data_IF_826332112150
#
_entry.id   IF_826332112150
#
_cell.length_a   1.000
_cell.length_b   1.000
_cell.length_c   1.000
_cell.angle_alpha   90.00
_cell.angle_beta   90.00
_cell.angle_gamma   90.00
#
_symmetry.space_group_name_H-M   'P 1'
#
loop_
_entity.id
_entity.type
_entity.pdbx_description
1 polymer ?
#
# COMPACT_ATOMS: atom_id res chain seq x y z
N UNK A 1 -2.55 42.34 13.55
CA UNK A 1 -1.78 41.47 14.75
C UNK A 1 -3.09 39.97 14.73
N UNK A 2 -1.59 38.58 14.57
CA UNK A 2 -2.20 37.61 14.14
C UNK A 2 -2.74 36.82 15.79
N UNK A 3 -4.11 36.58 15.66
CA UNK A 3 -4.82 35.59 17.05
C UNK A 3 -3.82 34.46 17.10
N UNK A 4 -2.71 34.21 17.61
CA UNK A 4 -2.44 32.25 17.69
C UNK A 4 -3.79 31.34 18.10
N UNK A 5 -3.40 30.18 17.17
CA UNK A 5 -4.22 29.17 17.10
C UNK A 5 -4.88 28.75 18.49
N UNK A 6 -4.06 28.77 19.94
CA UNK A 6 -4.41 29.10 21.07
C UNK A 6 -5.67 29.55 21.35
N UNK A 7 -5.88 31.22 21.17
CA UNK A 7 -7.10 31.90 21.45
C UNK A 7 -8.64 31.32 20.66
N UNK A 8 -7.94 30.96 19.41
CA UNK A 8 -8.87 30.56 18.45
C UNK A 8 -9.51 28.98 19.21
N UNK A 9 -8.73 28.43 19.93
CA UNK A 9 -9.25 27.05 20.51
C UNK A 9 -10.01 27.22 21.84
N UNK A 10 -9.55 28.26 22.17
CA UNK A 10 -10.15 28.68 23.51
C UNK A 10 -11.56 29.19 23.79
N UNK A 11 -11.70 30.37 22.21
CA UNK A 11 -12.98 30.85 21.80
C UNK A 11 -13.71 29.36 21.60
N UNK A 12 -13.29 28.60 20.67
CA UNK A 12 -14.38 27.26 20.18
C UNK A 12 -14.75 26.64 21.21
N UNK A 13 -14.08 26.53 22.77
CA UNK A 13 -14.56 26.01 23.98
C UNK A 13 -15.88 26.82 24.64
N UNK A 14 -15.22 28.04 24.81
CA UNK A 14 -16.08 29.17 25.53
C UNK A 14 -17.02 29.48 25.03
N UNK A 15 -17.46 29.51 24.02
CA UNK A 15 -18.71 30.00 22.80
C UNK A 15 -19.14 28.59 22.32
N UNK A 16 -18.89 27.30 22.69
CA UNK A 16 -19.47 26.08 21.94
C UNK A 16 -19.87 25.87 20.58
N UNK A 17 -18.71 26.52 19.79
CA UNK A 17 -18.51 26.63 18.51
C UNK A 17 -18.06 25.37 18.08
N UNK A 18 -18.21 24.56 18.75
CA UNK A 18 -17.84 22.58 18.06
C UNK A 18 -19.13 22.40 17.73
N UNK A 19 -19.42 22.29 16.11
CA UNK A 19 -19.89 21.22 15.28
C UNK A 19 -20.69 19.92 16.49
N UNK A 20 -22.04 19.99 16.86
CA UNK A 20 -22.56 18.78 17.47
C UNK A 20 -22.54 17.63 16.87
N UNK A 21 -21.65 16.76 17.57
CA UNK A 21 -21.49 15.16 17.38
C UNK A 21 -22.79 14.68 17.11
N UNK A 22 -23.40 13.60 16.60
CA UNK A 22 -24.21 12.86 16.14
C UNK A 22 -23.72 11.74 16.72
N UNK A 23 -24.74 11.18 17.94
CA UNK A 23 -24.14 9.75 19.14
C UNK A 23 -25.18 8.93 18.98
N UNK A 24 -25.75 8.74 17.57
CA UNK A 24 -26.52 7.58 17.00
C UNK A 24 -25.66 6.57 16.88
N UNK A 25 -24.40 6.69 16.69
CA UNK A 25 -23.83 5.42 16.99
C UNK A 25 -23.56 4.80 18.39
N UNK A 26 -24.17 5.42 19.57
CA UNK A 26 -23.74 4.93 20.69
C UNK A 26 -25.72 4.03 20.84
N UNK A 27 -26.31 3.69 20.05
CA UNK A 27 -27.30 3.29 20.06
C UNK A 27 -26.58 1.92 19.59
N UNK A 28 -27.38 0.81 20.54
CA UNK A 28 -26.94 -0.84 19.83
C UNK A 28 -27.97 -0.88 18.55
N UNK A 29 -29.35 -0.97 18.40
CA UNK A 29 -29.75 -1.50 17.15
C UNK A 29 -29.27 -0.87 16.25
N UNK A 30 -28.77 1.01 15.63
CA UNK A 30 -28.54 1.60 14.94
C UNK A 30 -26.71 0.76 14.46
N UNK A 31 -26.12 0.96 15.17
CA UNK A 31 -24.64 0.74 14.63
C UNK A 31 -24.90 -0.75 14.12
N UNK A 32 -25.65 -1.71 15.22
CA UNK A 32 -25.27 -3.28 14.81
C UNK A 32 -26.02 -2.97 13.17
N UNK A 33 -27.26 -2.21 13.07
CA UNK A 33 -28.03 -2.17 11.52
C UNK A 33 -26.69 -2.00 10.26
N UNK A 34 -26.27 -0.35 11.02
CA UNK A 34 -24.72 0.07 10.17
C UNK A 34 -23.87 -0.95 9.58
N UNK A 35 -23.11 -1.24 10.59
CA UNK A 35 -22.02 -2.32 10.94
C UNK A 35 -22.36 -3.64 10.64
N UNK A 36 -23.11 -4.15 11.00
CA UNK A 36 -23.61 -5.91 10.57
C UNK A 36 -24.25 -6.01 9.50
N UNK A 37 -25.47 -5.55 9.43
CA UNK A 37 -26.31 -5.63 7.95
C UNK A 37 -26.36 -4.96 6.59
N UNK A 38 -25.95 -3.15 7.18
CA UNK A 38 -25.36 -2.35 6.18
C UNK A 38 -24.13 -2.44 5.78
N UNK A 39 -23.14 -3.26 5.86
CA UNK A 39 -21.76 -3.78 6.12
C UNK A 39 -20.46 -2.40 5.80
N UNK A 40 -21.17 -1.23 6.65
CA UNK A 40 -20.49 0.14 6.36
C UNK A 40 -19.04 -0.76 7.19
N UNK A 41 -18.05 0.50 6.51
CA UNK A 41 -16.45 0.73 7.47
C UNK A 41 -17.13 1.40 8.54
N UNK A 42 -16.14 1.58 9.77
CA UNK A 42 -16.44 2.22 10.66
C UNK A 42 -15.72 3.53 10.31
N UNK A 43 -14.84 4.06 9.61
CA UNK A 43 -14.58 4.97 8.92
C UNK A 43 -15.65 5.83 8.01
N UNK A 44 -16.56 4.96 7.69
CA UNK A 44 -17.35 5.75 6.98
C UNK A 44 -18.63 6.03 7.95
N UNK A 45 -19.10 5.50 8.94
CA UNK A 45 -19.79 5.37 9.69
C UNK A 45 -19.50 6.75 10.73
N UNK A 46 -18.27 6.56 11.36
CA UNK A 46 -17.75 7.96 11.53
C UNK A 46 -17.35 9.15 10.79
N UNK A 47 -17.24 9.23 9.84
CA UNK A 47 -17.79 10.48 8.78
C UNK A 47 -18.77 10.91 9.21
N UNK A 48 -20.29 10.04 9.10
CA UNK A 48 -21.41 11.05 8.91
C UNK A 48 -21.77 10.97 10.62
N UNK A 49 -21.17 10.39 11.26
CA UNK A 49 -21.67 10.91 12.81
C UNK A 49 -20.59 12.01 13.44
N UNK A 50 -19.51 12.14 12.17
CA UNK A 50 -18.47 12.95 12.75
C UNK A 50 -17.76 13.34 13.90
N UNK A 51 -17.20 12.04 14.59
CA UNK A 51 -17.03 11.53 15.15
C UNK A 51 -15.31 10.57 14.68
N UNK A 52 -14.53 10.02 15.96
CA UNK A 52 -13.21 9.28 15.26
C UNK A 52 -14.01 7.84 14.82
N UNK A 53 -13.21 7.24 14.11
CA UNK A 53 -13.47 5.75 13.88
C UNK A 53 -12.78 5.06 14.83
N UNK A 54 -12.01 5.30 15.86
CA UNK A 54 -11.78 4.66 17.07
C UNK A 54 -12.83 4.66 17.95
N UNK A 55 -13.68 5.43 17.88
CA UNK A 55 -14.89 5.82 19.09
C UNK A 55 -15.83 4.48 18.10
N UNK A 56 -16.25 4.83 16.90
CA UNK A 56 -17.02 3.81 16.76
C UNK A 56 -16.47 2.05 16.62
N UNK A 57 -15.19 1.84 16.94
CA UNK A 57 -14.37 0.65 16.84
C UNK A 57 -14.68 0.17 18.49
N UNK A 58 -14.61 1.15 19.40
CA UNK A 58 -15.15 0.96 20.77
C UNK A 58 -16.27 0.82 21.07
N UNK A 59 -17.30 1.56 20.69
CA UNK A 59 -18.70 1.02 20.78
C UNK A 59 -18.96 -0.06 20.15
N UNK A 60 -18.93 -1.06 18.79
CA UNK A 60 -18.65 -2.09 18.60
C UNK A 60 -18.44 -3.32 19.37
N UNK A 61 -16.96 -3.49 20.18
CA UNK A 61 -16.87 -4.04 20.79
C UNK A 61 -17.06 -3.82 22.56
N UNK A 62 -17.90 -2.57 22.73
CA UNK A 62 -19.00 -2.67 23.47
C UNK A 62 -19.94 -3.15 23.82
N UNK A 63 -20.93 -3.20 22.70
CA UNK A 63 -22.28 -4.28 22.17
C UNK A 63 -21.66 -5.70 21.66
N UNK A 64 -20.60 -5.93 22.58
CA UNK A 64 -20.72 -7.22 22.29
C UNK A 64 -20.17 -7.61 21.04
N UNK A 65 -20.23 -6.98 19.81
CA UNK A 65 -19.87 -6.31 18.23
C UNK A 65 -18.62 -7.05 18.36
N UNK A 66 -17.75 -8.60 17.42
CA UNK A 66 -16.84 -9.13 17.07
C UNK A 66 -15.98 -7.78 16.08
N UNK A 67 -15.21 -7.42 16.37
CA UNK A 67 -14.33 -6.26 14.87
C UNK A 67 -14.50 -7.47 14.03
N UNK A 68 -14.80 -6.79 12.78
CA UNK A 68 -14.60 -7.55 11.65
C UNK A 68 -13.13 -6.99 11.48
N UNK A 69 -12.01 -8.13 11.74
CA UNK A 69 -10.60 -8.78 11.12
C UNK A 69 -11.16 -7.96 9.23
N UNK A 70 -11.39 -7.19 9.19
CA UNK A 70 -10.79 -7.08 7.41
C UNK A 70 -10.24 -8.26 7.31
N UNK A 71 -10.39 -9.54 6.59
CA UNK A 71 -9.95 -10.42 6.33
C UNK A 71 -8.64 -10.41 6.10
N UNK A 72 -7.61 -11.68 6.84
CA UNK A 72 -6.48 -12.04 5.89
C UNK A 72 -6.94 -12.78 5.20
N UNK A 73 -6.55 -12.01 3.57
CA UNK A 73 -6.88 -12.32 2.34
C UNK A 73 -5.44 -13.42 2.10
N UNK A 74 -5.74 -14.46 1.78
CA UNK A 74 -4.95 -15.25 1.76
C UNK A 74 -4.08 -15.04 1.18
N UNK A 75 -2.32 -15.25 0.76
CA UNK A 75 -1.31 -14.88 -0.65
C UNK A 75 -0.56 -16.14 -0.41
N UNK A 76 0.06 -16.33 -1.40
CA UNK A 76 1.20 -17.06 -0.75
C UNK A 76 2.62 -16.73 -0.77
N UNK A 77 2.60 -17.08 0.77
CA UNK A 77 4.06 -16.53 1.85
C UNK A 77 4.69 -16.78 0.82
N UNK A 78 4.85 -18.00 0.46
CA UNK A 78 6.34 -19.26 -0.34
C UNK A 78 6.66 -18.78 -1.50
N UNK A 79 5.78 -17.15 -2.37
CA UNK A 79 6.29 -16.99 -3.39
C UNK A 79 7.20 -16.46 -4.04
N UNK A 80 8.44 -16.34 -2.92
CA UNK A 80 9.40 -15.97 -3.18
C UNK A 80 10.81 -16.63 -1.67
N UNK A 81 10.44 -17.52 -1.54
CA UNK A 81 11.41 -18.32 -0.73
C UNK A 81 12.28 -19.03 -1.74
N UNK A 82 12.15 -19.61 -2.73
CA UNK A 82 12.75 -19.30 -4.15
C UNK A 82 12.40 -19.46 -5.27
N UNK A 83 13.68 -18.48 -6.17
CA UNK A 83 13.38 -18.50 -7.33
C UNK A 83 14.06 -19.85 -7.93
N UNK A 84 12.83 -20.84 -8.55
CA UNK A 84 13.31 -21.57 -9.13
C UNK A 84 12.58 -21.23 -10.43
N UNK A 85 12.19 -20.58 -11.05
CA UNK A 85 11.40 -20.44 -12.57
C UNK A 85 11.66 -18.74 -12.78
N UNK A 86 11.70 -18.97 -14.18
CA UNK A 86 11.61 -17.69 -15.04
C UNK A 86 10.38 -16.44 -14.59
N UNK A 87 8.97 -16.69 -13.91
CA UNK A 87 8.54 -16.09 -13.67
C UNK A 87 8.34 -15.34 -12.21
N UNK A 88 9.34 -16.36 -11.16
CA UNK A 88 9.23 -15.45 -9.74
C UNK A 88 10.37 -15.18 -10.23
N UNK A 89 11.43 -15.46 -10.98
CA UNK A 89 13.09 -14.62 -11.33
C UNK A 89 12.49 -12.89 -12.11
N UNK A 90 11.57 -12.69 -12.84
CA UNK A 90 10.94 -11.84 -13.51
C UNK A 90 10.39 -10.55 -12.82
N UNK A 91 9.59 -11.35 -11.13
CA UNK A 91 8.95 -10.31 -10.59
C UNK A 91 9.74 -10.19 -9.36
N UNK A 92 11.00 -10.89 -9.06
CA UNK A 92 11.76 -10.80 -8.22
C UNK A 92 12.65 -9.34 -8.73
N UNK A 93 13.14 -9.02 -10.01
CA UNK A 93 13.79 -8.37 -10.74
C UNK A 93 12.68 -7.01 -10.81
N UNK A 94 11.58 -6.98 -10.79
CA UNK A 94 10.32 -5.97 -11.15
C UNK A 94 10.36 -5.40 -10.03
N UNK A 95 9.79 -6.09 -8.65
CA UNK A 95 10.34 -5.56 -7.60
C UNK A 95 11.32 -5.14 -6.61
N UNK A 96 12.31 -5.72 -7.42
CA UNK A 96 13.59 -4.68 -7.30
C UNK A 96 13.72 -3.82 -8.04
N UNK A 97 13.08 -3.15 -9.40
CA UNK A 97 13.48 -1.70 -9.33
C UNK A 97 11.67 -0.80 -8.71
N UNK A 98 10.63 -1.15 -9.05
CA UNK A 98 9.13 -0.76 -8.46
C UNK A 98 8.64 -1.08 -6.97
N UNK A 99 9.29 -2.27 -6.46
CA UNK A 99 8.55 -2.60 -5.48
C UNK A 99 9.12 -1.86 -4.08
N UNK A 100 8.49 -1.27 -3.02
CA UNK A 100 8.76 -1.40 -1.86
C UNK A 100 8.37 -1.84 -0.86
N UNK A 101 9.00 -2.87 0.03
CA UNK A 101 9.05 -3.20 0.95
C UNK A 101 9.01 -2.72 2.65
N UNK A 102 8.23 -3.00 3.45
CA UNK A 102 9.11 -2.16 5.00
C UNK A 102 8.73 -3.27 5.82
N UNK A 103 9.63 -4.00 6.29
CA UNK A 103 9.88 -4.78 7.56
C UNK A 103 9.56 -4.02 9.44
N UNK A 104 9.72 -3.10 9.44
CA UNK A 104 9.78 -2.60 10.32
C UNK A 104 8.44 -2.12 11.28
N UNK A 105 7.46 -2.75 10.71
CA UNK A 105 6.27 -2.77 12.01
C UNK A 105 5.58 -4.58 12.20
N UNK A 106 6.75 -5.40 11.99
CA UNK A 106 6.36 -6.86 12.31
C UNK A 106 5.79 -7.41 11.37
N UNK A 107 4.40 -7.03 10.58
CA UNK A 107 4.16 -8.04 9.77
C UNK A 107 4.52 -7.70 8.64
N UNK A 108 5.39 -7.46 8.30
CA UNK A 108 5.87 -7.22 6.69
C UNK A 108 5.29 -6.54 5.85
N UNK A 109 5.52 -5.33 4.96
CA UNK A 109 4.46 -5.00 4.06
C UNK A 109 5.39 -4.61 3.03
N UNK A 110 4.83 -5.51 1.58
CA UNK A 110 5.30 -4.74 0.50
C UNK A 110 3.91 -4.29 -0.24
N UNK A 111 4.35 -3.25 -0.97
CA UNK A 111 3.80 -1.89 -1.73
C UNK A 111 4.21 -2.57 -3.37
N UNK A 112 3.16 -2.49 -4.45
CA UNK A 112 3.16 -2.44 -5.79
C UNK A 112 2.39 -1.14 -6.42
N UNK A 113 3.00 -0.08 -6.79
CA UNK A 113 2.53 0.96 -6.77
C UNK A 113 2.86 1.59 -7.94
N UNK A 114 1.71 1.68 -9.38
CA UNK A 114 2.27 1.57 -10.50
C UNK A 114 1.45 2.77 -10.86
N UNK A 115 1.59 3.40 -12.83
CA UNK A 115 0.90 4.21 -13.19
C UNK A 115 -0.76 3.36 -13.28
N UNK A 116 -1.75 4.37 -13.50
CA UNK A 116 -3.59 3.22 -13.57
C UNK A 116 -3.31 2.72 -15.02
N UNK A 117 -2.72 3.09 -16.12
CA UNK A 117 -2.26 2.33 -17.45
C UNK A 117 -1.97 1.27 -17.22
N UNK A 118 -0.74 1.01 -16.72
CA UNK A 118 -0.50 -0.31 -15.75
C UNK A 118 -0.73 -1.23 -15.34
N UNK A 119 -1.92 -0.87 -14.66
CA UNK A 119 -2.69 -1.89 -13.46
C UNK A 119 -2.76 -2.89 -14.10
N UNK A 120 -2.78 -3.72 -15.15
CA UNK A 120 -2.86 -5.03 -15.85
C UNK A 120 -1.73 -5.45 -15.42
N UNK A 121 -0.91 -5.34 -15.01
CA UNK A 121 0.65 -5.89 -14.88
C UNK A 121 0.53 -6.09 -13.27
N UNK A 122 -0.01 -4.38 -12.08
CA UNK A 122 -0.69 -5.27 -10.82
C UNK A 122 -1.64 -6.34 -10.75
N UNK A 123 -2.59 -6.63 -11.75
CA UNK A 123 -3.64 -7.84 -11.53
C UNK A 123 -3.09 -9.26 -11.96
N UNK A 124 -1.60 -8.84 -13.07
CA UNK A 124 -0.61 -10.36 -13.17
C UNK A 124 -0.30 -10.73 -12.18
N UNK A 125 0.82 -9.81 -11.03
CA UNK A 125 1.32 -10.33 -9.80
C UNK A 125 0.22 -10.67 -8.80
N UNK A 126 -1.40 -9.74 -8.69
CA UNK A 126 -2.29 -10.25 -7.90
C UNK A 126 -2.33 -11.69 -8.19
N UNK A 127 -2.41 -12.43 -9.52
CA UNK A 127 -2.57 -14.19 -9.57
C UNK A 127 -1.42 -14.56 -9.34
N UNK A 128 -0.15 -14.20 -9.60
CA UNK A 128 1.21 -15.31 -9.24
C UNK A 128 1.17 -14.90 -7.72
N UNK A 129 1.02 -14.07 -6.75
CA UNK A 129 1.28 -14.09 -5.18
C UNK A 129 -0.11 -14.97 -4.87
N UNK A 130 -1.17 -15.35 -6.07
CA UNK A 130 -2.52 -16.07 -4.94
C UNK A 130 -3.24 -15.39 -4.16
N UNK A 131 -3.26 -13.96 -4.48
CA UNK A 131 -4.10 -13.12 -3.38
C UNK A 131 -5.08 -12.34 -4.36
N UNK A 132 -6.52 -12.34 -3.25
CA UNK A 132 -7.77 -11.93 -3.30
C UNK A 132 -8.20 -10.02 -3.20
N UNK A 133 -6.02 -9.87 -2.06
CA UNK A 133 -6.65 -8.43 -2.06
C UNK A 133 -6.91 -7.37 -2.95
N UNK A 134 -7.60 -6.39 -2.74
CA UNK A 134 -8.46 -5.21 -3.46
C UNK A 134 -6.99 -4.47 -4.04
N UNK A 135 -6.94 -4.08 -5.60
CA UNK A 135 -6.09 -2.54 -5.65
C UNK A 135 -6.69 -1.62 -5.62
N UNK A 136 -5.96 -0.60 -4.98
CA UNK A 136 -6.75 0.49 -4.65
C UNK A 136 -6.36 1.73 -5.89
N UNK A 137 -6.86 2.50 -6.30
CA UNK A 137 -6.71 3.33 -7.33
C UNK A 137 -6.90 4.87 -6.73
N UNK A 138 -6.02 5.65 -6.76
CA UNK A 138 -6.12 7.07 -6.36
C UNK A 138 -5.48 8.45 -6.88
N UNK A 139 -5.83 9.21 -6.67
CA UNK A 139 -5.12 9.90 -7.73
C UNK A 139 -4.29 11.01 -6.90
N UNK A 140 -3.21 11.33 -7.30
CA UNK A 140 -2.32 11.72 -6.74
C UNK A 140 -2.38 13.30 -6.13
N UNK A 141 -1.41 13.64 -4.75
CA UNK A 141 -2.09 15.37 -4.28
C UNK A 141 -1.67 16.27 -4.78
N UNK A 142 -0.73 16.12 -5.62
CA UNK A 142 0.12 17.17 -6.33
C UNK A 142 0.08 17.15 -7.76
N UNK A 143 -0.40 17.66 -8.92
CA UNK A 143 0.36 18.11 -10.12
C UNK A 143 1.02 17.72 -10.72
N UNK A 144 1.12 16.86 -11.82
CA UNK A 144 2.58 16.98 -12.22
C UNK A 144 3.00 17.90 -13.01
N UNK A 145 4.39 18.06 -13.85
CA UNK A 145 4.55 18.91 -14.41
C UNK A 145 4.01 19.92 -14.97
N UNK A 146 3.16 19.28 -15.97
CA UNK A 146 2.25 20.05 -16.73
C UNK A 146 0.51 19.75 -16.16
N UNK A 147 0.70 20.42 -14.87
CA UNK A 147 -0.45 20.54 -14.28
C UNK A 147 -1.79 19.47 -14.27
N UNK A 148 -1.47 18.11 -14.54
CA UNK A 148 -2.22 17.56 -14.85
C UNK A 148 -2.09 16.45 -13.36
N UNK A 149 -3.37 15.75 -13.05
CA UNK A 149 -3.23 14.86 -11.89
C UNK A 149 -2.85 13.72 -12.18
N UNK A 150 -1.88 12.92 -11.70
CA UNK A 150 -1.69 11.43 -12.22
C UNK A 150 -2.19 10.58 -11.21
N UNK A 151 -2.74 9.41 -11.67
CA UNK A 151 -3.71 8.49 -11.13
C UNK A 151 -2.78 7.44 -10.97
N UNK A 152 -2.96 6.55 -9.47
CA UNK A 152 -1.89 5.50 -9.48
C UNK A 152 -2.91 4.29 -8.65
N UNK A 153 -2.48 2.83 -8.94
CA UNK A 153 -2.69 1.96 -8.69
C UNK A 153 -2.08 1.25 -7.62
N UNK A 154 -2.31 0.87 -6.39
CA UNK A 154 -1.43 -0.02 -5.59
C UNK A 154 -2.15 -1.44 -5.13
N UNK A 155 -1.05 -2.05 -4.71
CA UNK A 155 -1.35 -3.55 -4.20
C UNK A 155 -0.33 -3.41 -3.26
N UNK A 156 -1.10 -3.44 -1.62
CA UNK A 156 -1.08 -3.96 -0.41
C UNK A 156 -0.78 -4.83 0.26
N UNK A 157 0.20 -6.18 0.12
CA UNK A 157 0.22 -7.33 0.36
C UNK A 157 1.01 -7.17 1.81
N UNK A 158 0.58 -7.81 3.31
CA UNK A 158 1.10 -7.75 4.70
C UNK A 158 1.20 -9.24 4.62
N UNK A 159 2.50 -9.52 4.54
CA UNK A 159 3.55 -10.60 4.68
C UNK A 159 4.95 -10.76 4.97
N UNK A 160 5.35 -11.27 6.30
CA UNK A 160 6.32 -11.19 6.95
C UNK A 160 7.32 -12.50 6.37
N UNK A 161 7.00 -13.12 6.14
CA UNK A 161 7.78 -14.07 5.43
C UNK A 161 8.02 -13.83 4.13
N UNK A 162 7.04 -13.44 3.12
CA UNK A 162 7.37 -13.19 1.77
C UNK A 162 9.15 -11.46 1.78
N UNK A 163 8.25 -10.78 2.81
CA UNK A 163 9.38 -9.58 2.90
C UNK A 163 10.32 -9.59 2.91
N UNK A 164 10.56 -10.80 4.38
CA UNK A 164 12.09 -11.89 4.46
C UNK A 164 12.72 -12.12 3.18
N UNK A 165 12.40 -13.01 2.74
CA UNK A 165 12.74 -13.92 1.64
C UNK A 165 12.77 -12.48 0.36
N UNK A 166 12.36 -11.50 -0.25
CA UNK A 166 12.15 -10.38 -1.07
C UNK A 166 13.71 -9.61 -0.58
N UNK A 167 13.95 -9.92 1.11
CA UNK A 167 15.11 -8.91 1.53
C UNK A 167 16.49 -9.88 1.41
N UNK A 168 16.33 -11.55 1.81
CA UNK A 168 17.04 -12.57 1.08
C UNK A 168 17.86 -12.24 -0.05
N UNK A 169 16.94 -12.15 -1.08
CA UNK A 169 17.48 -11.89 -2.63
C UNK A 169 17.82 -10.24 -2.96
N UNK A 170 17.78 -9.67 -1.61
CA UNK A 170 18.53 -8.10 -2.07
C UNK A 170 17.47 -7.28 -2.50
N UNK A 171 16.03 -7.32 -2.32
CA UNK A 171 15.07 -6.61 -2.68
C UNK A 171 14.82 -5.41 -1.19
N UNK A 172 15.56 -4.29 -1.07
CA UNK A 172 15.82 -4.00 -0.11
C UNK A 172 15.30 -2.63 0.26
N UNK A 173 14.90 -1.75 1.13
CA UNK A 173 14.63 -0.20 1.13
C UNK A 173 15.55 0.68 0.88
N UNK A 174 15.75 1.48 0.01
CA UNK A 174 16.15 2.60 0.00
C UNK A 174 17.10 2.07 -1.13
N UNK A 175 17.32 1.41 -2.68
CA UNK A 175 17.92 0.60 -3.40
C UNK A 175 18.84 1.49 -4.27
N UNK A 176 18.73 2.68 -4.56
CA UNK A 176 19.04 3.74 -5.49
C UNK A 176 21.02 4.01 -5.49
N UNK A 177 21.06 3.22 -4.24
CA UNK A 177 22.53 3.44 -4.12
C UNK A 177 23.70 1.67 -3.98
N UNK A 178 22.77 0.78 -3.81
CA UNK A 178 23.95 -0.70 -3.89
C UNK A 178 22.88 -1.78 -3.72
N UNK A 179 22.27 -1.90 -5.14
CA UNK A 179 21.92 -2.64 -6.12
C UNK A 179 22.83 -3.74 -6.49
N UNK A 180 22.64 -5.36 -4.93
CA UNK A 180 23.79 -6.31 -6.15
C UNK A 180 22.84 -7.04 -6.59
N UNK A 181 23.26 -7.86 -7.08
CA UNK A 181 22.91 -8.93 -8.31
C UNK A 181 22.19 -9.77 -7.07
N UNK A 182 21.01 -10.92 -7.08
CA UNK A 182 20.28 -11.55 -6.57
C UNK A 182 20.83 -13.19 -6.49
N UNK A 183 21.40 -13.83 -5.67
CA UNK A 183 21.76 -14.92 -5.12
C UNK A 183 20.66 -15.89 -5.89
N UNK A 184 20.36 -16.16 -7.12
CA UNK A 184 19.49 -16.88 -8.02
C UNK A 184 20.50 -17.92 -8.70
N UNK A 185 20.12 -18.49 -9.55
CA UNK A 185 20.59 -19.89 -10.31
C UNK A 185 20.83 -18.50 -11.82
N UNK A 186 21.99 -19.21 -12.37
CA UNK A 186 22.60 -18.82 -13.54
C UNK A 186 21.51 -18.17 -14.52
N UNK A 187 20.86 -19.31 -14.72
CA UNK A 187 20.06 -19.15 -16.00
C UNK A 187 18.53 -18.83 -16.05
N UNK A 188 18.65 -17.96 -14.34
CA UNK A 188 16.97 -17.01 -14.05
C UNK A 188 17.26 -15.38 -14.30
N UNK A 189 18.97 -15.52 -14.22
CA UNK A 189 19.32 -14.03 -14.19
C UNK A 189 18.91 -13.32 -15.49
N UNK A 190 18.76 -13.58 -16.16
CA UNK A 190 18.31 -12.83 -17.52
C UNK A 190 16.92 -12.51 -17.17
N UNK A 191 15.90 -13.60 -16.42
CA UNK A 191 14.29 -12.92 -16.64
C UNK A 191 14.45 -12.03 -15.05
N UNK A 192 15.21 -12.01 -13.93
CA UNK A 192 15.73 -11.50 -13.47
C UNK A 192 16.19 -9.94 -14.03
N UNK A 193 16.87 -9.77 -14.75
CA UNK A 193 17.19 -8.74 -15.36
C UNK A 193 15.96 -7.88 -16.42
N UNK A 194 15.42 -8.81 -17.17
CA UNK A 194 14.30 -8.36 -17.75
C UNK A 194 13.31 -7.25 -16.85
N UNK A 195 12.84 -8.40 -15.66
CA UNK A 195 11.84 -7.34 -14.68
C UNK A 195 12.40 -6.26 -14.12
N UNK A 196 13.50 -6.38 -14.08
CA UNK A 196 14.33 -5.27 -13.24
C UNK A 196 14.05 -3.64 -14.54
N UNK A 197 14.69 -3.74 -15.63
CA UNK A 197 14.43 -2.95 -16.64
C UNK A 197 12.71 -2.88 -17.06
N UNK A 198 11.84 -3.51 -16.96
CA UNK A 198 10.42 -3.31 -17.13
C UNK A 198 9.66 -2.56 -15.89
N UNK A 199 10.37 -2.33 -14.51
CA UNK A 199 10.34 -2.00 -13.49
C UNK A 199 10.93 -0.09 -14.04
N UNK A 200 12.15 -0.36 -13.98
CA UNK A 200 12.67 0.74 -13.67
C UNK A 200 12.79 1.67 -14.98
N UNK A 201 11.89 1.35 -16.07
CA UNK A 201 11.40 1.92 -17.20
C UNK A 201 12.30 3.18 -17.83
N UNK A 202 13.43 3.06 -17.96
CA UNK A 202 13.94 3.78 -18.77
C UNK A 202 15.75 3.62 -19.23
N UNK A 203 15.81 2.97 -20.30
CA UNK A 203 16.81 2.71 -21.27
C UNK A 203 17.28 4.43 -21.73
N UNK A 204 18.13 4.56 -21.71
CA UNK A 204 19.31 5.68 -21.86
C UNK A 204 20.28 5.50 -22.63
N UNK A 205 20.52 5.52 -24.22
CA UNK A 205 21.69 5.27 -24.85
C UNK A 205 22.16 6.74 -24.95
N UNK A 206 22.88 6.33 -24.37
CA UNK A 206 24.40 7.62 -24.38
C UNK A 206 25.11 7.21 -26.13
N UNK A 207 25.17 7.89 -26.63
CA UNK A 207 25.94 7.80 -27.93
C UNK A 207 27.34 8.50 -27.21
N UNK A 208 28.34 7.66 -26.38
CA UNK A 208 29.48 7.71 -26.22
C UNK A 208 30.75 7.12 -27.79
N UNK A 209 30.99 8.08 -28.06
CA UNK A 209 32.02 8.00 -29.28
C UNK A 209 33.07 7.15 -29.12
N UNK A 210 33.22 5.22 -29.17
CA UNK A 210 34.42 5.38 -29.00
C UNK A 210 35.82 5.70 -30.22
N UNK A 211 36.17 6.45 -29.58
CA UNK A 211 37.55 6.94 -30.40
C UNK A 211 38.30 5.82 -30.17
N UNK A 212 38.47 4.76 -31.24
CA UNK A 212 39.21 3.72 -31.78
C UNK A 212 40.79 5.00 -31.79
N UNK A 213 41.82 4.10 -30.67
CA UNK A 213 43.02 4.58 -30.35
C UNK A 213 43.60 3.14 -31.40
#
# INVERSE_FOLDING_TARGET
>A
MWCGAAAIRKWIVIYDLRPKRDTRYKNEEWLKEQYCQLRRRSQNIAADCRCGHSEINAWVLKHGLKRRRYGSYAVNDDYFEQIDNQEKAYWLGFLAADGCVDARKGKGLLSLTLAEKDKGHIELFRRCVNTAKPIYTYTKKYPNARGTFNISCTLNITSRKMVEDLIRHGVVERKTKILKPPQIWEKLIPHWVRGYFDGDGSVRWNRAAYIQK
#
